data_IF_716268950484
#
_entry.id   IF_716268950484
#
_cell.length_a   1.000
_cell.length_b   1.000
_cell.length_c   1.000
_cell.angle_alpha   90.00
_cell.angle_beta   90.00
_cell.angle_gamma   90.00
#
_symmetry.space_group_name_H-M   'P 1'
#
loop_
_entity.id
_entity.type
_entity.pdbx_description
1 polymer ?
#
# COMPACT_ATOMS: atom_id res chain seq x y z
N UNK A 1 24.36 -0.20 6.97
CA UNK A 1 23.24 -0.06 5.89
C UNK A 1 23.23 -1.00 5.03
N UNK A 2 21.74 -1.72 5.39
CA UNK A 2 20.87 -2.79 3.88
C UNK A 2 20.63 -2.16 2.85
N UNK A 3 21.01 -2.31 1.68
CA UNK A 3 21.12 -1.92 0.36
C UNK A 3 19.59 -1.68 0.15
N UNK A 4 19.59 -0.29 -0.52
CA UNK A 4 18.18 -0.23 -0.77
C UNK A 4 17.83 -1.55 -1.85
N UNK A 5 16.64 -1.67 -1.70
CA UNK A 5 15.84 -2.23 -2.66
C UNK A 5 16.17 -2.04 -3.48
N UNK A 6 16.79 -1.80 -4.70
CA UNK A 6 17.26 -1.34 -5.91
C UNK A 6 18.73 -1.67 -6.25
N UNK A 7 19.06 -3.21 -6.56
CA UNK A 7 20.33 -3.81 -7.76
C UNK A 7 21.68 -3.43 -7.35
N UNK A 8 22.11 -4.31 -6.82
CA UNK A 8 23.13 -4.80 -7.17
C UNK A 8 23.31 -6.56 -7.95
N UNK A 9 22.00 -7.43 -7.84
CA UNK A 9 21.87 -8.67 -8.80
C UNK A 9 20.55 -8.84 -9.19
N UNK A 10 20.40 -9.24 -10.02
CA UNK A 10 18.99 -9.38 -10.47
C UNK A 10 18.31 -10.33 -9.47
N UNK A 11 17.10 -10.08 -8.89
CA UNK A 11 16.25 -10.56 -8.32
C UNK A 11 15.98 -11.72 -8.03
N UNK A 12 15.79 -12.15 -9.74
CA UNK A 12 14.95 -13.31 -10.15
C UNK A 12 16.08 -13.93 -11.34
N UNK A 13 16.12 -15.15 -11.65
CA UNK A 13 16.70 -15.49 -12.61
C UNK A 13 16.24 -15.53 -13.99
N UNK A 14 16.65 -16.09 -15.18
CA UNK A 14 15.51 -15.63 -16.92
C UNK A 14 14.69 -16.76 -16.29
N UNK A 15 14.53 -17.59 -16.11
CA UNK A 15 13.84 -19.06 -15.82
C UNK A 15 12.93 -19.48 -14.39
N UNK A 16 13.40 -18.12 -13.58
CA UNK A 16 12.44 -17.68 -12.81
C UNK A 16 11.12 -17.58 -12.63
N UNK A 17 9.86 -18.76 -12.36
CA UNK A 17 8.82 -19.21 -12.32
C UNK A 17 7.88 -17.91 -11.70
N UNK A 18 8.73 -17.12 -10.85
CA UNK A 18 8.05 -16.00 -9.89
C UNK A 18 7.66 -14.77 -10.99
N UNK A 19 8.92 -14.67 -12.19
CA UNK A 19 8.70 -13.79 -12.94
C UNK A 19 7.46 -13.03 -13.11
N UNK A 20 6.61 -14.37 -13.50
CA UNK A 20 5.66 -14.18 -14.04
C UNK A 20 4.74 -12.96 -13.32
N UNK A 21 4.91 -13.18 -11.75
CA UNK A 21 3.81 -12.24 -10.78
C UNK A 21 4.74 -11.10 -10.41
N UNK A 22 5.78 -10.81 -10.99
CA UNK A 22 6.78 -9.30 -11.11
C UNK A 22 5.78 -8.74 -11.37
N UNK A 23 5.38 -6.91 -11.35
CA UNK A 23 5.13 -6.32 -11.89
C UNK A 23 5.83 -5.85 -13.10
N UNK A 24 5.22 -5.56 -14.30
CA UNK A 24 5.96 -5.08 -15.02
C UNK A 24 5.94 -3.53 -14.91
N UNK A 25 7.26 -3.12 -15.27
CA UNK A 25 7.94 -1.52 -15.29
C UNK A 25 6.81 -0.73 -16.21
N UNK A 26 6.31 -1.21 -17.33
CA UNK A 26 5.71 -0.77 -18.70
C UNK A 26 4.20 -0.40 -17.95
N UNK A 27 4.03 -0.98 -17.68
CA UNK A 27 2.23 -0.94 -16.81
C UNK A 27 2.36 -0.73 -15.23
N UNK A 28 3.46 -0.63 -14.80
CA UNK A 28 3.61 -0.17 -12.98
C UNK A 28 2.80 1.19 -13.05
N UNK A 29 2.02 1.39 -12.00
CA UNK A 29 1.82 2.43 -11.48
C UNK A 29 2.16 2.62 -10.32
N UNK A 30 3.02 3.93 -10.12
CA UNK A 30 4.16 4.35 -9.87
C UNK A 30 4.03 4.70 -7.82
N UNK A 31 2.25 5.16 -8.13
CA UNK A 31 1.15 4.82 -6.88
C UNK A 31 1.26 4.02 -6.02
N UNK A 32 1.36 2.76 -6.47
CA UNK A 32 2.02 1.65 -5.38
C UNK A 32 2.46 1.45 -4.05
N UNK A 33 3.50 2.62 -4.70
CA UNK A 33 4.85 2.72 -3.86
C UNK A 33 4.15 3.40 -2.56
N UNK A 34 3.47 3.96 -2.89
CA UNK A 34 2.70 5.18 -1.69
C UNK A 34 1.68 4.27 -0.99
N UNK A 35 1.28 2.82 -1.28
CA UNK A 35 0.45 2.13 -0.63
C UNK A 35 0.88 1.23 0.09
N UNK A 36 1.93 0.73 -0.59
CA UNK A 36 2.65 -0.59 0.11
C UNK A 36 3.42 -0.17 1.77
N UNK A 37 2.90 -0.47 2.83
CA UNK A 37 2.97 -0.05 4.12
C UNK A 37 3.98 -1.06 4.91
N UNK A 38 5.16 -1.21 4.92
CA UNK A 38 5.76 -1.85 5.77
C UNK A 38 6.04 -1.88 7.27
N UNK A 39 5.08 -0.50 7.77
CA UNK A 39 5.08 -0.29 9.12
C UNK A 39 6.04 -0.07 9.94
N UNK A 40 7.11 0.74 9.19
CA UNK A 40 8.54 1.54 9.70
C UNK A 40 7.65 3.17 9.58
N UNK A 41 8.57 3.61 10.92
CA UNK A 41 8.15 5.36 10.61
C UNK A 41 8.28 6.26 9.38
N UNK A 42 9.02 5.84 8.56
CA UNK A 42 9.17 6.17 7.33
C UNK A 42 8.20 5.76 5.90
N UNK A 43 7.66 4.60 6.50
CA UNK A 43 6.78 4.09 5.34
C UNK A 43 5.39 4.82 5.18
N UNK A 44 5.54 4.47 3.95
CA UNK A 44 3.56 5.46 3.80
C UNK A 44 2.43 5.12 4.64
N UNK A 45 1.55 5.75 5.21
CA UNK A 45 0.47 5.53 5.96
C UNK A 45 -0.31 4.10 5.38
N UNK A 46 -0.36 3.61 6.00
CA UNK A 46 -1.01 2.24 5.64
C UNK A 46 -2.34 2.14 5.27
N UNK A 47 -3.10 2.15 3.93
CA UNK A 47 -4.00 2.01 2.94
C UNK A 47 -5.19 1.15 3.70
N UNK A 48 -6.66 0.87 4.43
CA UNK A 48 -7.50 -0.20 4.28
C UNK A 48 -7.91 -0.85 3.26
N UNK A 49 -7.33 -2.31 3.26
CA UNK A 49 -7.43 -3.18 2.50
C UNK A 49 -9.42 -3.60 1.88
N UNK A 50 -10.15 -2.84 2.87
CA UNK A 50 -11.46 -2.80 2.80
C UNK A 50 -11.59 -1.90 1.26
N UNK A 51 -10.97 -0.65 1.49
CA UNK A 51 -11.05 0.72 -0.25
C UNK A 51 -10.19 -0.19 -0.98
N UNK A 52 -9.29 -0.98 -1.51
CA UNK A 52 -9.09 -1.43 -2.41
C UNK A 52 -10.19 -2.65 -2.93
N UNK A 53 -10.06 -3.19 -2.47
CA UNK A 53 -11.76 -4.38 -2.70
C UNK A 53 -13.11 -3.62 -3.50
N UNK A 54 -13.02 -2.32 -3.27
CA UNK A 54 -14.15 -1.69 -3.89
C UNK A 54 -14.23 -1.66 -5.61
N UNK A 55 -13.03 -2.14 -6.25
CA UNK A 55 -13.10 -1.41 -7.86
C UNK A 55 -12.42 0.06 -7.51
N UNK A 56 -12.09 0.84 -6.69
CA UNK A 56 -12.13 1.80 -6.82
C UNK A 56 -10.69 2.20 -6.64
N UNK A 57 -9.69 1.48 -7.10
CA UNK A 57 -8.29 1.68 -7.35
C UNK A 57 -7.82 3.12 -7.56
N UNK A 58 -8.24 3.45 -8.59
CA UNK A 58 -7.60 5.24 -9.30
C UNK A 58 -7.92 6.17 -7.95
N UNK A 59 -9.07 6.48 -7.26
CA UNK A 59 -9.39 7.11 -5.92
C UNK A 59 -8.97 6.79 -4.88
N UNK A 60 -8.14 5.49 -4.93
CA UNK A 60 -7.49 5.21 -3.62
C UNK A 60 -5.78 5.59 -3.65
N UNK A 61 -5.51 5.16 -4.97
CA UNK A 61 -3.86 5.51 -5.22
C UNK A 61 -4.02 7.04 -5.49
N UNK A 62 -4.67 7.82 -5.85
CA UNK A 62 -4.97 9.56 -6.18
C UNK A 62 -4.65 9.24 -4.66
N UNK A 63 -5.54 9.40 -3.37
CA UNK A 63 -5.34 10.41 -2.38
C UNK A 63 -4.24 9.69 -1.51
N UNK A 64 -3.84 8.49 -1.39
CA UNK A 64 -2.77 7.75 -1.24
C UNK A 64 -1.62 8.62 -1.41
N UNK A 65 -1.17 9.02 -2.85
CA UNK A 65 -0.12 9.80 -3.51
C UNK A 65 -0.45 11.00 -2.96
N UNK A 66 -1.61 11.83 -2.92
CA UNK A 66 -1.62 13.37 -2.87
C UNK A 66 -0.91 13.58 -1.23
N UNK A 67 -1.69 12.25 -0.15
CA UNK A 67 -1.40 12.33 1.50
C UNK A 67 0.33 12.13 1.32
N UNK A 68 0.71 11.31 0.90
CA UNK A 68 1.97 11.15 0.87
C UNK A 68 2.86 12.45 -0.08
N UNK A 69 2.90 13.12 -1.20
CA UNK A 69 3.29 13.84 -1.26
C UNK A 69 3.64 16.08 -0.61
N UNK A 70 2.03 15.49 0.38
CA UNK A 70 1.76 16.64 0.74
C UNK A 70 2.01 16.78 2.56
N UNK A 71 2.68 15.78 2.66
CA UNK A 71 3.40 15.42 3.60
C UNK A 71 4.33 16.01 4.17
N UNK A 72 4.90 17.20 5.15
CA UNK A 72 5.94 17.56 5.35
C UNK A 72 7.27 16.38 5.99
N UNK A 73 6.51 15.55 6.37
CA UNK A 73 7.75 14.40 6.80
C UNK A 73 8.40 13.29 5.58
N UNK A 74 7.28 13.41 4.49
CA UNK A 74 7.46 13.10 3.29
C UNK A 74 8.29 13.90 2.14
N UNK A 75 7.59 15.25 2.07
CA UNK A 75 8.40 15.83 0.90
C UNK A 75 8.29 17.08 1.55
N UNK A 76 9.41 17.79 2.30
CA UNK A 76 9.86 19.33 2.58
C UNK A 76 10.53 19.60 1.84
N UNK A 77 10.22 21.22 1.38
CA UNK A 77 11.04 22.43 0.97
C UNK A 77 11.68 23.22 1.73
N UNK A 78 13.21 23.37 2.02
CA UNK A 78 13.74 24.88 2.78
C UNK A 78 13.82 25.53 1.79
N UNK A 79 13.10 26.48 2.05
CA UNK A 79 13.21 28.10 1.28
C UNK A 79 14.85 28.64 1.59
N UNK A 80 15.38 28.65 3.12
CA UNK A 80 16.62 29.42 2.86
C UNK A 80 17.84 28.81 2.33
N UNK A 81 18.03 27.17 2.49
CA UNK A 81 18.54 27.07 1.62
C UNK A 81 18.44 26.28 0.24
N UNK A 82 17.22 26.37 -0.36
CA UNK A 82 16.92 25.98 -1.47
C UNK A 82 16.91 25.03 -1.65
N UNK A 83 16.41 23.86 -0.80
CA UNK A 83 16.91 22.50 -0.79
C UNK A 83 15.31 21.77 -0.81
N UNK A 84 14.87 20.99 -2.08
CA UNK A 84 14.15 19.89 -1.96
C UNK A 84 14.14 19.08 -0.97
N UNK A 85 14.05 18.06 0.44
CA UNK A 85 13.80 17.30 0.66
C UNK A 85 12.62 16.55 0.37
N UNK A 86 13.16 15.25 -0.10
CA UNK A 86 12.43 13.89 -0.49
C UNK A 86 12.30 12.67 0.63
N UNK A 87 11.05 11.53 0.71
CA UNK A 87 11.60 10.57 1.08
C UNK A 87 12.54 9.71 0.45
N UNK A 88 13.51 8.70 0.99
CA UNK A 88 14.41 7.62 0.41
C UNK A 88 13.56 6.87 -0.60
N UNK A 89 11.78 6.47 -0.31
CA UNK A 89 11.57 5.79 -1.77
C UNK A 89 11.80 6.90 -3.10
N UNK A 90 11.79 7.94 -3.30
CA UNK A 90 12.39 8.57 -4.28
C UNK A 90 13.70 8.52 -4.84
N UNK A 91 14.59 8.05 -4.42
CA UNK A 91 15.59 7.54 -4.77
C UNK A 91 15.53 5.97 -5.17
N UNK A 92 15.06 4.82 -4.49
CA UNK A 92 14.85 4.22 -4.56
C UNK A 92 14.59 3.29 -5.38
N UNK A 93 13.24 3.98 -6.32
CA UNK A 93 12.04 3.74 -7.23
C UNK A 93 12.17 4.84 -8.31
N UNK A 94 13.51 5.39 -8.00
CA UNK A 94 13.53 6.79 -9.41
C UNK A 94 13.37 6.06 -10.49
N UNK A 95 13.55 5.09 -11.28
CA UNK A 95 13.16 4.36 -12.78
C UNK A 95 11.49 4.88 -12.58
N UNK A 96 10.76 4.43 -11.78
CA UNK A 96 9.45 4.37 -11.25
C UNK A 96 9.01 5.61 -11.47
N UNK A 97 9.64 6.80 -11.02
CA UNK A 97 9.04 8.16 -10.96
C UNK A 97 9.46 9.07 -12.39
N UNK A 98 9.59 8.38 -13.01
CA UNK A 98 10.25 8.67 -14.59
C UNK A 98 12.27 8.47 -15.13
N UNK A 99 12.74 8.38 -13.83
CA UNK A 99 13.92 8.14 -14.18
C UNK A 99 14.61 9.39 -13.84
N UNK A 100 13.98 10.24 -14.10
CA UNK A 100 14.81 11.62 -13.79
C UNK A 100 14.44 12.86 -12.91
N UNK A 101 15.32 13.85 -12.65
CA UNK A 101 14.49 14.44 -11.12
C UNK A 101 13.40 15.41 -11.78
N UNK A 102 13.70 15.85 -13.38
CA UNK A 102 12.53 16.68 -13.59
C UNK A 102 11.49 15.46 -14.09
N UNK A 103 10.91 15.02 -14.35
CA UNK A 103 10.29 14.04 -14.32
C UNK A 103 9.63 13.35 -13.42
N UNK A 104 10.37 13.12 -11.57
CA UNK A 104 10.29 13.14 -10.48
C UNK A 104 9.19 14.22 -10.19
N UNK A 105 10.02 15.12 -9.93
CA UNK A 105 9.33 16.75 -9.52
C UNK A 105 7.80 16.93 -10.34
N UNK A 106 7.67 16.67 -12.03
CA UNK A 106 6.46 16.52 -12.73
C UNK A 106 5.47 15.61 -11.74
N UNK A 107 5.73 14.09 -11.78
CA UNK A 107 4.60 13.26 -10.88
C UNK A 107 4.45 14.20 -9.83
N UNK A 108 5.25 14.79 -8.96
CA UNK A 108 5.21 15.00 -7.51
C UNK A 108 4.42 16.09 -7.60
N UNK A 109 4.46 16.81 -7.89
CA UNK A 109 3.64 18.11 -8.20
C UNK A 109 2.12 17.71 -8.85
N UNK A 110 2.14 16.54 -9.65
CA UNK A 110 0.88 15.84 -10.80
C UNK A 110 0.05 15.49 -9.63
N UNK A 111 0.38 14.21 -8.66
CA UNK A 111 -0.01 13.63 -7.72
C UNK A 111 -0.15 14.85 -6.08
N UNK A 112 -0.06 16.16 -5.93
CA UNK A 112 -0.10 16.79 -5.32
C UNK A 112 -1.05 17.76 -5.26
N UNK A 113 -1.55 17.64 -6.66
CA UNK A 113 -2.83 18.63 -7.44
C UNK A 113 -3.04 20.04 -6.75
N UNK A 114 -3.52 20.91 -6.92
CA UNK A 114 -3.95 22.27 -6.94
C UNK A 114 -3.72 22.48 -5.34
N UNK A 115 -3.09 23.37 -5.04
CA UNK A 115 -2.77 24.10 -3.71
C UNK A 115 -1.42 23.61 -3.24
N UNK A 116 -1.08 22.81 -3.79
CA UNK A 116 0.30 22.27 -3.34
C UNK A 116 1.68 23.41 -2.64
N UNK A 117 1.58 23.49 -1.62
CA UNK A 117 2.48 24.90 -1.14
C UNK A 117 4.00 24.77 -1.73
N UNK A 118 4.35 24.22 -1.72
CA UNK A 118 5.93 23.83 -2.05
C UNK A 118 5.93 24.13 -3.45
N UNK A 119 4.99 23.93 -4.59
CA UNK A 119 5.06 24.03 -5.80
C UNK A 119 5.11 25.98 -5.59
N UNK A 120 4.37 26.20 -5.18
CA UNK A 120 4.46 28.34 -5.08
C UNK A 120 5.65 28.47 -4.39
N UNK A 121 6.14 27.69 -3.41
CA UNK A 121 7.74 28.34 -2.96
C UNK A 121 9.53 27.55 -3.83
N UNK A 122 8.74 26.88 -4.60
CA UNK A 122 9.54 26.50 -5.32
C UNK A 122 9.47 27.15 -6.79
N UNK A 123 8.64 28.35 -7.38
CA UNK A 123 8.02 28.56 -8.71
C UNK A 123 9.47 29.36 -9.11
N UNK A 124 9.96 29.24 -10.20
CA UNK A 124 11.00 29.86 -11.03
C UNK A 124 12.24 29.49 -9.95
N UNK A 125 12.42 28.65 -9.27
CA UNK A 125 13.46 28.41 -8.61
C UNK A 125 13.95 26.86 -9.38
N UNK A 126 15.52 26.38 -9.01
CA UNK A 126 16.03 25.23 -8.78
C UNK A 126 16.67 24.42 -8.24
N UNK A 127 15.59 23.51 -6.86
CA UNK A 127 15.61 23.79 -5.73
C UNK A 127 17.09 22.32 -5.91
N UNK A 128 18.20 22.40 -4.94
CA UNK A 128 18.96 21.00 -4.30
C UNK A 128 18.27 19.87 -4.28
N UNK A 129 17.95 18.54 -4.87
CA UNK A 129 17.03 17.53 -4.30
C UNK A 129 18.07 16.73 -2.91
N UNK A 130 17.70 16.72 -1.61
CA UNK A 130 18.24 15.73 -0.85
C UNK A 130 17.40 14.83 -0.71
N UNK A 131 17.55 13.25 -0.24
CA UNK A 131 17.02 12.02 0.41
C UNK A 131 16.64 12.54 1.60
N UNK A 132 15.96 12.25 2.60
CA UNK A 132 15.49 11.94 4.04
C UNK A 132 16.50 10.83 4.65
N UNK A 133 16.60 10.86 5.79
CA UNK A 133 17.02 9.74 6.49
C UNK A 133 15.57 8.51 6.20
N UNK A 134 16.09 7.37 6.07
CA UNK A 134 14.76 6.35 6.29
C UNK A 134 14.71 5.64 7.52
N UNK A 135 13.66 6.01 8.82
CA UNK A 135 13.47 5.16 9.47
C UNK A 135 12.97 4.41 9.74
N UNK A 136 13.93 3.19 9.70
CA UNK A 136 12.94 1.93 10.00
C UNK A 136 12.34 1.34 11.43
N UNK A 137 12.80 1.87 12.03
CA UNK A 137 11.74 1.45 13.39
C UNK A 137 10.12 1.65 13.37
N UNK A 138 9.64 0.16 14.31
CA UNK A 138 8.21 0.22 13.97
C UNK A 138 7.16 1.17 14.13
N UNK A 139 6.22 1.76 13.49
CA UNK A 139 5.46 2.70 13.57
C UNK A 139 4.20 2.57 14.69
N UNK A 140 4.67 1.97 16.00
CA UNK A 140 3.12 1.85 16.53
C UNK A 140 2.50 3.22 16.80
N UNK A 141 3.01 4.37 16.65
CA UNK A 141 2.34 5.54 17.32
C UNK A 141 1.76 6.64 16.59
N UNK A 142 1.71 6.04 14.54
CA UNK A 142 1.02 7.11 13.52
C UNK A 142 -0.15 5.89 12.56
N UNK A 143 -0.47 5.30 13.21
CA UNK A 143 -2.11 4.16 12.37
C UNK A 143 -2.57 6.24 12.74
N UNK A 144 -2.85 6.61 11.70
CA UNK A 144 -4.03 7.39 11.94
C UNK A 144 -4.94 6.86 11.15
N UNK A 145 -5.85 6.28 11.52
CA UNK A 145 -7.08 6.09 11.60
C UNK A 145 -7.76 7.31 10.57
N UNK A 146 -8.07 6.84 9.37
CA UNK A 146 -8.16 8.08 8.18
C UNK A 146 -9.43 8.47 8.74
N UNK A 147 -10.15 9.55 9.81
CA UNK A 147 -11.53 9.83 10.46
C UNK A 147 -12.22 9.71 9.06
N UNK A 148 -12.80 8.96 8.66
CA UNK A 148 -14.04 9.54 7.64
C UNK A 148 -14.37 10.92 7.65
N UNK A 149 -14.60 11.59 6.72
CA UNK A 149 -15.03 12.99 6.71
C UNK A 149 -16.52 12.68 7.01
N UNK A 150 -17.26 13.92 7.61
CA UNK A 150 -18.58 13.92 8.09
C UNK A 150 -19.65 13.36 7.48
N UNK A 151 -19.31 13.11 5.57
CA UNK A 151 -20.33 12.19 4.77
C UNK A 151 -20.62 10.69 5.52
N UNK A 152 -19.89 10.21 6.47
CA UNK A 152 -19.80 8.90 6.66
C UNK A 152 -20.75 8.25 7.97
N UNK A 153 -21.58 9.36 8.72
CA UNK A 153 -22.47 8.76 10.13
C UNK A 153 -24.18 8.16 9.56
N UNK A 154 -23.85 8.40 7.84
CA UNK A 154 -24.62 7.03 7.51
C UNK A 154 -24.08 5.77 7.17
N UNK A 155 -22.96 5.54 6.47
CA UNK A 155 -22.32 4.99 5.94
C UNK A 155 -22.04 3.87 7.47
N UNK A 156 -21.66 4.41 8.87
CA UNK A 156 -21.78 4.10 10.35
C UNK A 156 -23.22 3.44 10.80
N UNK A 157 -23.72 4.41 10.63
CA UNK A 157 -25.19 4.04 10.94
C UNK A 157 -26.28 2.67 9.76
N UNK A 158 -25.40 2.74 8.77
CA UNK A 158 -25.76 1.75 7.52
C UNK A 158 -25.09 0.25 8.57
N UNK A 159 -23.97 0.19 8.39
CA UNK A 159 -23.26 -0.86 9.17
C UNK A 159 -23.55 -1.09 10.28
N UNK A 160 -23.82 -0.29 11.02
CA UNK A 160 -24.35 -0.51 12.51
C UNK A 160 -25.72 -1.30 12.55
N UNK A 161 -26.73 -0.71 11.31
CA UNK A 161 -27.97 -0.78 10.96
C UNK A 161 -27.74 -2.31 10.79
N UNK A 162 -27.12 -2.98 9.30
CA UNK A 162 -26.84 -4.10 9.38
C UNK A 162 -26.23 -5.15 10.01
N UNK A 163 -25.25 -4.71 10.95
CA UNK A 163 -24.62 -5.70 11.87
C UNK A 163 -25.95 -5.76 12.72
N UNK A 164 -26.97 -4.92 13.46
CA UNK A 164 -27.51 -5.08 14.09
C UNK A 164 -28.74 -6.01 13.58
N UNK A 165 -29.37 -5.76 12.77
CA UNK A 165 -30.42 -6.73 11.70
C UNK A 165 -29.73 -8.25 11.37
N UNK A 166 -28.61 -8.05 10.98
CA UNK A 166 -27.77 -9.36 10.36
C UNK A 166 -27.16 -10.72 11.26
N UNK A 167 -26.94 -9.93 12.86
CA UNK A 167 -26.07 -10.57 13.86
C UNK A 167 -26.85 -10.24 15.38
N UNK A 168 -27.29 -9.58 15.56
CA UNK A 168 -28.08 -9.26 17.08
C UNK A 168 -27.46 -8.99 17.70
N UNK A 169 -28.08 -8.65 18.81
CA UNK A 169 -26.78 -7.89 19.77
C UNK A 169 -26.20 -9.38 20.47
N UNK A 170 -24.74 -9.92 20.76
CA UNK A 170 -24.47 -10.81 21.55
C UNK A 170 -24.50 -10.31 22.75
N UNK A 171 -25.10 -10.68 23.41
CA UNK A 171 -25.79 -10.78 24.88
C UNK A 171 -25.95 -11.97 25.37
N UNK A 172 -24.71 -12.98 25.38
CA UNK A 172 -24.84 -13.98 26.35
C UNK A 172 -23.80 -14.66 25.84
N UNK A 173 -22.88 -15.66 27.13
CA UNK A 173 -21.97 -16.10 27.50
C UNK A 173 -22.27 -17.75 26.22
N UNK A 174 -23.41 -17.98 26.26
CA UNK A 174 -23.92 -19.35 25.32
C UNK A 174 -23.44 -19.20 23.64
N UNK A 175 -23.36 -17.74 23.19
CA UNK A 175 -22.91 -17.32 21.77
C UNK A 175 -21.81 -17.61 21.37
N UNK A 176 -20.55 -17.40 22.33
CA UNK A 176 -19.36 -17.86 22.25
C UNK A 176 -19.03 -19.00 22.37
N UNK A 177 -19.89 -20.23 22.76
CA UNK A 177 -19.99 -21.15 22.79
C UNK A 177 -19.97 -22.08 21.37
N UNK A 178 -21.14 -21.04 20.37
CA UNK A 178 -21.99 -21.87 19.38
C UNK A 178 -20.78 -21.45 18.04
N UNK A 179 -20.38 -20.04 18.19
CA UNK A 179 -19.03 -19.60 17.33
C UNK A 179 -17.80 -20.84 17.63
N UNK A 180 -17.63 -20.94 18.53
CA UNK A 180 -16.51 -21.94 18.92
C UNK A 180 -16.78 -23.57 18.43
N UNK A 181 -17.77 -23.66 18.27
CA UNK A 181 -18.27 -25.09 17.74
C UNK A 181 -18.56 -25.19 16.14
N UNK A 182 -19.17 -24.21 15.90
CA UNK A 182 -19.29 -23.76 14.15
C UNK A 182 -17.55 -23.46 13.54
N UNK A 183 -16.68 -23.18 14.84
CA UNK A 183 -15.26 -23.29 13.99
C UNK A 183 -14.38 -24.23 14.04
N UNK A 184 -15.34 -25.15 14.79
CA UNK A 184 -14.59 -26.67 14.92
C UNK A 184 -15.34 -27.91 14.03
N UNK A 185 -16.36 -27.34 12.85
CA UNK A 185 -16.82 -28.13 12.23
C UNK A 185 -16.33 -27.90 10.98
N UNK A 186 -16.16 -26.33 10.80
CA UNK A 186 -15.54 -25.99 9.71
C UNK A 186 -13.88 -26.27 9.25
N UNK A 187 -13.25 -26.16 10.34
CA UNK A 187 -11.56 -26.51 10.59
C UNK A 187 -11.70 -28.00 9.33
N UNK A 188 -11.97 -28.95 9.59
CA UNK A 188 -12.18 -30.06 8.68
C UNK A 188 -12.45 -30.25 7.60
N UNK A 189 -13.48 -29.21 7.66
CA UNK A 189 -14.02 -28.71 6.21
C UNK A 189 -12.64 -28.09 5.24
N UNK A 190 -12.08 -27.05 5.44
CA UNK A 190 -10.85 -26.34 5.12
C UNK A 190 -9.90 -27.19 5.16
N UNK A 191 -9.29 -27.96 5.59
CA UNK A 191 -8.30 -29.15 5.75
C UNK A 191 -8.68 -29.60 4.32
N UNK A 192 -9.52 -30.43 4.43
CA UNK A 192 -10.29 -31.11 3.29
C UNK A 192 -9.88 -30.48 2.06
N UNK A 193 -10.62 -29.65 1.67
CA UNK A 193 -10.21 -28.42 0.51
C UNK A 193 -9.14 -28.14 0.14
N UNK A 194 -7.92 -28.21 1.27
CA UNK A 194 -6.78 -27.87 0.92
C UNK A 194 -6.13 -28.86 0.48
N UNK A 195 -6.07 -30.27 1.37
CA UNK A 195 -5.75 -31.47 0.17
C UNK A 195 -6.39 -31.86 -0.86
N UNK A 196 -7.59 -31.49 -1.53
CA UNK A 196 -8.21 -31.75 -2.46
C UNK A 196 -7.40 -30.66 -3.61
N UNK A 197 -7.32 -29.25 -3.04
CA UNK A 197 -6.18 -28.16 -4.19
C UNK A 197 -4.67 -28.64 -4.28
N UNK A 198 -3.90 -29.54 -3.54
CA UNK A 198 -3.23 -30.09 -2.87
C UNK A 198 -2.20 -30.75 -4.21
N UNK A 199 -3.62 -32.01 -4.17
CA UNK A 199 -3.78 -33.61 -5.08
C UNK A 199 -3.86 -32.88 -6.71
N UNK A 200 -4.98 -31.89 -6.73
CA UNK A 200 -4.83 -31.22 -8.06
C UNK A 200 -3.77 -30.58 -8.65
N UNK A 201 -2.98 -29.82 -7.64
CA UNK A 201 -1.63 -28.86 -8.14
C UNK A 201 -0.56 -29.93 -8.58
N UNK A 202 -0.76 -31.29 -7.75
CA UNK A 202 0.22 -32.83 -8.02
C UNK A 202 0.02 -33.32 -9.69
N UNK A 203 -1.69 -33.58 -9.99
CA UNK A 203 -2.14 -33.63 -11.58
C UNK A 203 -1.70 -32.45 -12.08
N UNK A 204 -1.84 -31.33 -12.51
CA UNK A 204 -1.31 -30.55 -13.03
C UNK A 204 0.18 -30.49 -13.56
N UNK A 205 0.83 -30.74 -12.27
CA UNK A 205 2.45 -30.55 -12.40
C UNK A 205 2.86 -31.65 -13.31
N UNK A 206 1.98 -32.93 -12.65
CA UNK A 206 2.66 -34.24 -13.70
C UNK A 206 2.09 -34.38 -15.14
N UNK A 207 1.01 -34.03 -15.42
CA UNK A 207 0.64 -33.40 -16.90
C UNK A 207 1.94 -32.70 -17.16
N UNK A 208 1.82 -31.52 -16.73
CA UNK A 208 3.20 -30.49 -17.58
C UNK A 208 4.32 -31.45 -17.95
N UNK A 209 5.09 -31.97 -16.77
CA UNK A 209 6.13 -32.76 -16.92
C UNK A 209 5.58 -33.67 -18.14
N UNK A 210 4.58 -34.57 -18.68
CA UNK A 210 4.55 -35.44 -19.84
C UNK A 210 4.27 -34.87 -21.00
N UNK A 211 3.92 -33.59 -20.98
CA UNK A 211 3.94 -32.55 -21.85
C UNK A 211 5.25 -31.86 -22.53
#
# INVERSE_FOLDING_TARGET
QYPPPGELLRVMGKDDPRRGFVLNPVYADPRVHFLLSCGAKSCPPAVSIARMNDGKWESVAAEAAKNFVTDENQVRYDADSNVLYLNKIFSWYKKDFGGTEALMLLNIRRYAGEGWEVAGKIEGKTPKIKYMKYDWQPHASRIKTYSPAKSDANAFKMISSYLKTSFGRPTSRTRYAEIRQERRELEPLEKKAAEELEARMKEIQAKNEKA
#
